data_IF_564363724207
#
_entry.id   IF_564363724207
#
_cell.length_a   1.000
_cell.length_b   1.000
_cell.length_c   1.000
_cell.angle_alpha   90.00
_cell.angle_beta   90.00
_cell.angle_gamma   90.00
#
_symmetry.space_group_name_H-M   'P 1'
#
loop_
_entity.id
_entity.type
_entity.pdbx_description
1 polymer ?
#
# COMPACT_ATOMS: atom_id res chain seq x y z
N UNK A 1 17.36 -1.06 14.12
CA UNK A 1 17.94 -1.48 12.47
C UNK A 1 19.36 -1.71 12.10
N UNK A 2 19.95 -2.60 12.08
CA UNK A 2 20.91 -2.56 11.32
C UNK A 2 21.56 -2.07 9.88
N UNK A 3 22.35 -1.13 9.84
CA UNK A 3 22.70 -0.56 8.78
C UNK A 3 23.46 -1.68 8.07
N UNK A 4 23.10 -1.96 7.07
CA UNK A 4 23.85 -2.97 5.85
C UNK A 4 25.37 -2.33 5.71
N UNK A 5 26.04 -2.64 6.65
CA UNK A 5 27.81 -2.52 5.60
C UNK A 5 27.86 -2.60 4.60
N UNK A 6 28.06 -1.55 3.60
CA UNK A 6 28.26 -1.79 1.90
C UNK A 6 30.00 -2.48 1.88
N UNK A 7 29.71 -3.90 1.71
CA UNK A 7 31.02 -4.58 1.38
C UNK A 7 31.95 -3.57 0.28
N UNK A 8 33.07 -2.67 0.46
CA UNK A 8 33.61 -1.72 -0.88
C UNK A 8 34.83 -2.67 -1.20
N UNK A 9 35.51 -2.65 -2.28
CA UNK A 9 36.83 -3.20 -2.30
C UNK A 9 37.56 -2.34 -1.88
N UNK A 10 38.97 -3.27 -1.07
CA UNK A 10 39.89 -2.08 -0.74
C UNK A 10 41.01 -1.22 -1.54
N UNK A 11 40.88 -0.36 -1.99
CA UNK A 11 42.21 0.12 -2.75
C UNK A 11 43.55 -0.17 -2.22
N UNK A 12 44.14 -0.32 -3.29
CA UNK A 12 45.95 -0.57 -2.66
C UNK A 12 46.38 0.74 -3.18
N UNK A 13 47.74 0.80 -2.98
CA UNK A 13 48.64 1.91 -3.19
C UNK A 13 48.99 1.38 -4.79
N UNK A 14 49.09 0.00 -5.25
CA UNK A 14 49.30 -0.16 -6.66
C UNK A 14 48.29 -0.14 -7.76
N UNK A 15 46.98 0.12 -6.88
CA UNK A 15 45.44 0.60 -7.67
C UNK A 15 45.35 1.67 -8.32
N UNK A 16 46.56 2.50 -8.30
CA UNK A 16 46.12 3.81 -8.50
C UNK A 16 46.40 4.44 -9.85
N UNK A 17 47.20 3.12 -10.99
CA UNK A 17 46.77 3.62 -12.09
C UNK A 17 44.96 3.00 -12.53
N UNK A 18 44.37 2.39 -12.16
CA UNK A 18 43.50 1.76 -12.65
C UNK A 18 41.92 2.63 -11.55
N UNK A 19 41.10 3.07 -12.60
CA UNK A 19 39.76 3.33 -12.46
C UNK A 19 38.87 2.22 -11.88
N UNK A 20 39.22 1.37 -12.24
CA UNK A 20 38.16 0.31 -12.36
C UNK A 20 37.88 -0.19 -10.48
N UNK A 21 38.68 -0.28 -9.41
CA UNK A 21 38.43 -0.27 -8.53
C UNK A 21 37.17 1.00 -7.92
N UNK A 22 37.47 2.07 -8.11
CA UNK A 22 36.66 3.10 -7.86
C UNK A 22 35.27 2.64 -8.63
N UNK A 23 35.16 2.62 -9.85
CA UNK A 23 33.89 2.32 -10.13
C UNK A 23 33.31 1.40 -10.07
N UNK A 24 33.86 0.19 -9.42
CA UNK A 24 33.37 -1.18 -8.36
C UNK A 24 32.45 -0.61 -7.47
N UNK A 25 33.40 0.04 -7.14
CA UNK A 25 33.01 0.60 -5.55
C UNK A 25 31.76 1.60 -5.63
N UNK A 26 31.82 2.26 -6.75
CA UNK A 26 30.33 3.32 -6.96
C UNK A 26 29.47 2.86 -7.39
N UNK A 27 29.48 1.34 -8.33
CA UNK A 27 28.22 0.68 -8.78
C UNK A 27 27.36 -0.21 -7.14
N UNK A 28 28.47 -0.34 -6.43
CA UNK A 28 27.75 -1.42 -5.05
C UNK A 28 27.18 -0.32 -4.58
N UNK A 29 27.72 0.94 -4.25
CA UNK A 29 26.90 2.17 -3.37
C UNK A 29 25.62 2.26 -4.48
N UNK A 30 25.91 2.17 -5.71
CA UNK A 30 24.42 2.70 -6.54
C UNK A 30 23.09 1.50 -6.54
N UNK A 31 24.12 0.35 -6.72
CA UNK A 31 22.39 -1.06 -6.37
C UNK A 31 22.47 -0.71 -4.78
N UNK A 32 23.00 -0.90 -3.79
CA UNK A 32 22.44 -0.81 -2.62
C UNK A 32 21.28 0.42 -2.27
N UNK A 33 21.86 1.37 -3.23
CA UNK A 33 21.14 2.55 -2.90
C UNK A 33 20.13 2.47 -3.59
N UNK A 34 19.75 1.21 -5.17
CA UNK A 34 18.29 1.47 -5.51
C UNK A 34 17.27 1.33 -4.73
N UNK A 35 17.45 0.57 -3.44
CA UNK A 35 16.34 0.32 -2.91
C UNK A 35 16.18 1.13 -1.45
N UNK A 36 17.13 1.99 -1.89
CA UNK A 36 16.68 3.20 -0.85
C UNK A 36 15.00 3.96 -0.60
N UNK A 37 14.24 4.22 0.72
CA UNK A 37 13.62 5.06 0.49
C UNK A 37 13.75 6.62 0.41
N UNK A 38 13.70 7.53 -0.49
CA UNK A 38 13.98 8.40 -0.84
C UNK A 38 13.26 9.43 -0.35
N UNK A 39 11.82 9.42 0.23
CA UNK A 39 10.92 10.76 0.35
C UNK A 39 9.45 9.62 1.31
N UNK A 40 9.05 9.45 2.26
CA UNK A 40 8.23 9.21 3.05
C UNK A 40 7.18 10.45 4.10
N UNK A 41 6.38 9.92 4.32
CA UNK A 41 5.65 11.13 4.64
C UNK A 41 3.77 11.16 4.96
N UNK A 42 3.28 11.32 5.13
CA UNK A 42 1.48 11.65 5.34
C UNK A 42 0.78 12.63 4.66
N UNK A 43 0.12 12.34 3.84
CA UNK A 43 -0.81 13.55 3.00
C UNK A 43 -2.22 12.93 3.11
N UNK A 44 -3.04 14.13 3.92
CA UNK A 44 -4.34 13.42 4.91
C UNK A 44 -4.59 12.15 5.28
N UNK A 45 -5.30 11.32 5.31
CA UNK A 45 -5.23 9.98 5.96
C UNK A 45 -4.22 8.94 5.25
N UNK A 46 -3.72 8.99 4.44
CA UNK A 46 -2.65 8.17 3.45
C UNK A 46 -1.10 8.47 4.13
N UNK A 47 -0.68 7.58 4.96
CA UNK A 47 1.06 7.25 5.04
C UNK A 47 1.66 6.92 3.52
N UNK A 48 2.70 7.20 3.16
CA UNK A 48 3.30 6.88 1.67
C UNK A 48 4.65 6.54 2.25
N UNK A 49 5.35 6.24 1.04
CA UNK A 49 7.17 5.54 1.03
C UNK A 49 7.37 6.07 -0.19
N UNK A 50 8.22 5.98 -1.12
CA UNK A 50 8.81 6.30 -2.29
C UNK A 50 10.57 5.69 -2.29
N UNK A 51 11.09 4.98 -3.05
CA UNK A 51 12.19 4.37 -3.29
C UNK A 51 12.41 4.91 -4.49
N UNK A 52 14.07 5.18 -4.41
CA UNK A 52 14.77 5.49 -5.49
C UNK A 52 14.96 4.72 -6.77
N UNK A 53 14.68 3.29 -6.68
CA UNK A 53 14.00 2.26 -7.98
C UNK A 53 12.65 2.92 -8.51
N UNK A 54 12.38 4.08 -8.41
CA UNK A 54 10.77 3.97 -8.52
C UNK A 54 9.25 3.47 -8.29
N UNK A 55 9.82 2.71 -7.26
CA UNK A 55 8.67 2.07 -6.07
C UNK A 55 8.04 3.22 -5.52
N UNK A 56 6.67 2.98 -5.37
CA UNK A 56 6.01 3.42 -4.66
C UNK A 56 4.89 2.76 -4.20
N UNK A 57 4.33 3.48 -2.75
CA UNK A 57 3.68 2.92 -1.56
C UNK A 57 2.96 4.25 -0.81
N UNK A 58 1.51 3.43 -0.27
CA UNK A 58 0.60 4.55 0.33
C UNK A 58 -0.29 3.50 0.74
N UNK A 59 -0.80 4.01 1.81
CA UNK A 59 -1.66 2.91 2.77
C UNK A 59 -2.44 4.09 3.64
N UNK A 60 -3.74 3.40 3.52
CA UNK A 60 -4.81 3.91 5.04
C UNK A 60 -4.28 2.55 6.10
N UNK A 61 -3.67 3.06 7.56
CA UNK A 61 -3.35 2.07 8.45
C UNK A 61 -4.67 1.62 8.62
N UNK A 62 -6.09 2.34 9.17
CA UNK A 62 -7.04 2.21 10.21
C UNK A 62 -7.79 3.10 9.55
N UNK A 63 -9.39 2.43 8.95
CA UNK A 63 -10.30 3.74 9.19
C UNK A 63 -11.70 3.33 8.99
N UNK A 64 -12.72 3.84 10.09
CA UNK A 64 -13.76 3.72 10.44
C UNK A 64 -14.70 4.51 9.01
N UNK A 65 -15.62 3.41 8.48
CA UNK A 65 -16.44 4.46 7.35
C UNK A 65 -17.66 4.50 7.91
N UNK A 66 -18.60 5.59 7.36
CA UNK A 66 -19.89 5.26 7.76
C UNK A 66 -20.52 4.62 8.07
N UNK A 67 -21.20 4.52 8.85
CA UNK A 67 -23.11 3.47 9.42
C UNK A 67 -23.59 2.83 7.67
N UNK A 68 -23.70 1.91 7.61
CA UNK A 68 -24.38 1.49 5.88
C UNK A 68 -25.43 0.67 6.83
N UNK A 69 -26.58 1.32 5.72
CA UNK A 69 -27.83 -0.05 6.11
C UNK A 69 -27.59 -1.35 4.85
N UNK A 70 -27.63 -2.31 5.07
CA UNK A 70 -27.27 -3.67 4.37
C UNK A 70 -28.41 -3.78 3.16
N UNK A 71 -28.26 -3.85 1.90
CA UNK A 71 -28.91 -4.20 0.87
C UNK A 71 -28.76 -5.88 1.00
N UNK A 72 -29.94 -6.81 1.29
CA UNK A 72 -29.38 -8.14 0.64
C UNK A 72 -29.63 -8.48 -0.44
N UNK A 73 -28.90 -9.02 -0.64
CA UNK A 73 -29.02 -9.85 -1.98
C UNK A 73 -28.42 -11.58 -2.01
N UNK A 74 -29.24 -12.42 -2.29
CA UNK A 74 -29.13 -13.65 -1.77
C UNK A 74 -29.23 -14.27 -0.18
N UNK A 75 -28.03 -14.62 0.37
CA UNK A 75 -27.16 -14.65 1.58
C UNK A 75 -26.42 -13.89 1.94
N UNK A 76 -26.23 -12.87 1.45
CA UNK A 76 -25.27 -11.46 1.82
C UNK A 76 -26.25 -10.35 1.82
N UNK A 77 -25.90 -9.42 2.93
CA UNK A 77 -26.02 -8.23 3.26
C UNK A 77 -25.26 -7.31 2.74
N UNK A 78 -25.24 -6.27 1.55
CA UNK A 78 -24.38 -5.54 1.10
C UNK A 78 -24.54 -3.94 1.89
N UNK A 79 -23.24 -2.98 2.02
CA UNK A 79 -22.97 -2.15 2.35
C UNK A 79 -23.23 -1.09 0.83
N UNK A 80 -23.43 -0.04 1.40
CA UNK A 80 -23.62 1.03 -0.10
C UNK A 80 -21.88 1.18 -0.29
N UNK A 81 -22.03 1.34 -1.31
CA UNK A 81 -20.52 2.36 -1.80
C UNK A 81 -19.96 2.73 -1.04
N UNK A 82 -18.33 2.59 -0.69
CA UNK A 82 -17.72 3.41 -0.15
C UNK A 82 -15.86 4.13 -0.72
N UNK A 83 -15.96 4.71 -1.10
CA UNK A 83 -15.00 5.51 -1.99
C UNK A 83 -13.69 6.00 -0.87
N UNK A 84 -12.67 5.98 -1.14
CA UNK A 84 -11.41 6.64 -0.65
C UNK A 84 -10.95 7.90 -1.49
N UNK A 85 -10.17 8.71 -0.39
CA UNK A 85 -9.52 9.72 -1.20
C UNK A 85 -8.76 9.19 -2.07
N UNK A 86 -8.39 10.10 -2.97
CA UNK A 86 -7.10 10.10 -4.06
C UNK A 86 -5.57 10.09 -3.61
N UNK A 87 -5.00 9.16 -4.43
CA UNK A 87 -4.06 8.66 -3.20
C UNK A 87 -3.03 10.19 -3.48
N UNK A 88 -1.94 10.01 -2.61
CA UNK A 88 -1.29 10.98 -2.69
C UNK A 88 -0.27 11.80 -3.90
N UNK A 89 -0.22 10.86 -4.62
CA UNK A 89 0.67 11.12 -5.54
C UNK A 89 0.01 9.88 -6.73
N UNK A 90 -0.04 10.61 -8.04
CA UNK A 90 -0.62 9.50 -9.27
C UNK A 90 0.21 8.75 -9.79
N UNK A 91 0.00 7.08 -10.11
CA UNK A 91 1.12 6.37 -10.11
C UNK A 91 1.10 6.34 -11.56
N UNK A 92 2.26 6.31 -11.87
CA UNK A 92 2.46 5.79 -13.75
C UNK A 92 1.80 5.15 -14.29
N UNK A 93 1.42 3.83 -13.75
CA UNK A 93 0.50 2.54 -14.23
C UNK A 93 -0.82 2.23 -12.78
N UNK A 94 -1.38 1.35 -13.50
CA UNK A 94 -1.96 0.71 -12.41
C UNK A 94 -1.31 0.13 -11.30
N UNK A 95 -1.50 0.51 -10.29
CA UNK A 95 -0.93 0.23 -9.08
C UNK A 95 -2.18 -1.15 -8.64
N UNK A 96 -1.19 -2.16 -7.58
CA UNK A 96 -1.74 -2.85 -7.25
C UNK A 96 -2.23 -2.75 -5.95
N UNK A 97 -4.06 -2.76 -5.78
CA UNK A 97 -4.81 -1.94 -4.36
C UNK A 97 -5.16 -3.14 -3.46
N UNK A 98 -4.82 -3.54 -2.68
CA UNK A 98 -5.35 -4.05 -1.29
C UNK A 98 -6.01 -3.41 -0.44
N UNK A 99 -7.26 -3.67 -0.12
CA UNK A 99 -8.37 -3.51 0.97
C UNK A 99 -9.01 -4.41 1.85
N UNK A 100 -8.55 -4.52 3.20
CA UNK A 100 -8.35 -5.44 4.17
C UNK A 100 -9.73 -4.53 4.98
N UNK A 101 -10.61 -5.53 5.55
CA UNK A 101 -11.53 -5.60 6.15
C UNK A 101 -11.31 -5.87 7.40
N UNK A 102 -11.59 -4.69 8.81
CA UNK A 102 -11.29 -5.23 10.36
C UNK A 102 -12.70 -4.67 10.94
N UNK A 103 -13.27 -5.61 11.62
CA UNK A 103 -14.24 -5.63 12.69
C UNK A 103 -14.00 -4.73 13.98
N UNK A 104 -14.98 -4.21 13.80
CA UNK A 104 -14.71 -2.73 15.43
C UNK A 104 -15.77 -3.97 16.81
N UNK A 105 -15.96 -5.28 16.52
CA UNK A 105 -16.09 -6.05 17.75
C UNK A 105 -15.96 -7.44 18.29
N UNK A 106 -15.11 -7.81 17.36
CA UNK A 106 -13.87 -8.91 17.53
C UNK A 106 -15.12 -9.73 18.08
N UNK A 107 -16.15 -9.71 18.79
CA UNK A 107 -17.24 -10.60 19.68
C UNK A 107 -18.25 -11.35 18.56
N UNK A 108 -18.63 -10.78 17.96
CA UNK A 108 -20.09 -11.00 17.50
C UNK A 108 -20.25 -11.39 15.86
N UNK A 109 -18.93 -11.12 15.44
CA UNK A 109 -19.36 -11.41 14.04
C UNK A 109 -17.87 -11.64 12.87
N UNK A 110 -16.83 -12.61 13.97
CA UNK A 110 -15.61 -13.03 13.56
C UNK A 110 -16.08 -14.60 13.07
N UNK A 111 -17.18 -15.13 13.07
CA UNK A 111 -17.70 -16.06 11.87
C UNK A 111 -18.64 -15.93 10.75
N UNK A 112 -18.48 -14.27 10.12
CA UNK A 112 -19.17 -13.67 9.22
C UNK A 112 -18.13 -13.96 8.03
N UNK A 113 -18.17 -14.57 7.47
CA UNK A 113 -17.26 -14.03 6.00
C UNK A 113 -17.18 -12.66 5.29
N UNK A 114 -17.00 -12.09 5.35
CA UNK A 114 -17.00 -10.43 5.11
C UNK A 114 -15.89 -10.63 3.81
N UNK A 115 -16.74 -10.39 2.57
CA UNK A 115 -16.20 -9.91 1.04
C UNK A 115 -16.27 -8.29 0.75
N UNK A 116 -14.82 -8.22 0.34
CA UNK A 116 -14.93 -6.55 -0.22
C UNK A 116 -14.57 -7.16 -1.85
N UNK A 117 -16.07 -6.33 -2.35
CA UNK A 117 -16.32 -6.38 -3.71
C UNK A 117 -16.16 -4.85 -4.10
N UNK A 118 -15.20 -4.82 -5.02
CA UNK A 118 -14.48 -3.69 -6.12
C UNK A 118 -15.55 -3.17 -7.11
N UNK A 119 -15.96 -2.17 -7.07
CA UNK A 119 -17.16 -1.83 -8.11
C UNK A 119 -16.35 -1.04 -9.36
N UNK A 120 -15.50 -0.93 -9.39
CA UNK A 120 -14.39 0.29 -10.25
C UNK A 120 -13.44 -0.42 -10.19
N UNK A 121 -12.45 -0.24 -11.37
CA UNK A 121 -11.17 -0.20 -11.76
C UNK A 121 -10.31 0.39 -11.11
N UNK A 122 -9.46 -0.33 -10.42
CA UNK A 122 -8.24 0.85 -9.89
C UNK A 122 -7.69 1.51 -11.26
N UNK A 123 -7.54 2.88 -10.47
CA UNK A 123 -6.72 4.05 -11.31
C UNK A 123 -5.85 4.41 -10.91
N UNK A 124 -4.85 5.38 -11.91
CA UNK A 124 -3.83 5.44 -11.50
C UNK A 124 -3.59 6.32 -10.50
N UNK A 125 -4.63 7.65 -10.35
CA UNK A 125 -5.26 8.81 -9.35
C UNK A 125 -6.02 7.91 -7.76
N UNK A 126 -6.99 7.58 -8.22
CA UNK A 126 -7.66 6.79 -7.55
C UNK A 126 -8.22 5.44 -6.96
N UNK A 127 -8.34 5.24 -5.65
CA UNK A 127 -8.40 4.01 -5.62
C UNK A 127 -9.94 3.21 -6.01
N UNK A 128 -10.12 2.42 -6.05
CA UNK A 128 -11.39 1.69 -6.55
C UNK A 128 -12.51 1.95 -5.21
N UNK A 129 -13.93 2.04 -6.36
CA UNK A 129 -15.00 2.20 -5.26
C UNK A 129 -15.42 0.51 -4.83
N UNK A 130 -15.53 0.38 -3.41
CA UNK A 130 -16.34 -0.92 -2.71
C UNK A 130 -16.89 -0.81 -2.48
N UNK A 131 -17.36 -2.24 -2.34
CA UNK A 131 -18.55 -2.46 -0.99
C UNK A 131 -18.18 -3.63 -0.18
N UNK A 132 -19.03 -3.95 1.34
CA UNK A 132 -18.43 -4.76 1.84
C UNK A 132 -19.81 -5.58 1.86
N UNK A 133 -19.27 -6.55 1.70
CA UNK A 133 -20.63 -8.26 1.76
C UNK A 133 -20.48 -8.91 3.78
N UNK A 134 -21.60 -8.81 3.91
CA UNK A 134 -21.56 -9.84 5.01
C UNK A 134 -22.66 -11.06 5.14
N UNK A 135 -22.41 -12.28 5.07
CA UNK A 135 -22.98 -13.41 4.90
C UNK A 135 -23.88 -13.17 5.92
N UNK A 136 -24.89 -13.62 5.82
CA UNK A 136 -26.62 -13.99 6.65
C UNK A 136 -26.42 -12.33 7.43
N UNK A 137 -25.92 -11.05 7.24
CA UNK A 137 -26.25 -10.10 8.03
C UNK A 137 -27.23 -9.37 7.31
N UNK A 138 -28.08 -8.92 8.41
CA UNK A 138 -29.28 -7.95 8.06
C UNK A 138 -29.56 -6.34 9.16
N UNK A 139 -28.48 -6.43 9.43
CA UNK A 139 -28.27 -5.20 10.56
C UNK A 139 -27.81 -4.45 10.00
N UNK A 140 -27.81 -3.11 10.19
CA UNK A 140 -26.94 -1.56 9.71
C UNK A 140 -25.38 -2.35 10.67
N UNK A 141 -24.14 -1.79 9.73
CA UNK A 141 -23.07 -2.29 9.94
C UNK A 141 -22.12 -1.27 10.09
N UNK A 142 -21.18 -0.81 10.95
CA UNK A 142 -20.27 0.31 10.31
C UNK A 142 -18.57 -0.51 10.64
N UNK A 143 -18.15 -0.24 9.28
CA UNK A 143 -17.20 -1.06 9.17
C UNK A 143 -15.80 -0.57 9.28
N UNK A 144 -14.90 -1.08 9.23
CA UNK A 144 -13.54 -0.36 9.57
C UNK A 144 -12.88 -1.23 8.60
N UNK A 145 -11.46 -0.35 7.45
CA UNK A 145 -10.54 -0.78 6.38
C UNK A 145 -9.57 -0.52 7.17
N UNK A 146 -8.20 -1.28 6.64
CA UNK A 146 -6.99 -0.93 5.95
C UNK A 146 -7.08 -0.77 4.62
N UNK A 147 -5.84 0.24 4.08
CA UNK A 147 -5.72 0.27 2.76
C UNK A 147 -4.29 0.01 2.08
N UNK A 148 -3.81 -0.55 1.14
CA UNK A 148 -2.74 -0.64 1.05
C UNK A 148 -2.54 -1.60 -0.96
N UNK A 149 -1.41 -0.09 -1.08
CA UNK A 149 -1.39 0.53 -2.75
C UNK A 149 -0.17 0.51 -2.70
N UNK A 150 0.52 -0.53 -3.88
CA UNK A 150 1.68 -0.31 -4.45
C UNK A 150 2.04 -0.69 -6.00
N UNK A 151 2.86 0.45 -6.24
CA UNK A 151 3.27 0.51 -7.61
C UNK A 151 4.25 1.74 -8.08
N UNK A 152 4.47 2.22 -9.70
CA UNK A 152 5.73 3.32 -9.56
C UNK A 152 5.06 4.72 -9.79
N UNK A 153 5.82 5.12 -9.66
CA UNK A 153 6.21 6.98 -9.43
C UNK A 153 6.55 7.47 -10.48
N UNK A 154 7.14 6.66 -10.89
CA UNK A 154 8.62 6.98 -12.38
C UNK A 154 8.70 5.75 -12.91
#
# INVERSE_FOLDING_TARGET
>A
MATKNVALDLINADDLVSVDPLNTNFNKIDEQLADAVIERGMSGEWWYRKWRNGRYECGIEFKWLSKSNLTTVDNFGWTNGYSLPAYPIPFVGRPYCNIIYMDENGGNYAAVQAIVAMNKQVSRSNPPTFRIGFLHASKPVKPAIGCHVIGRWK
#
